data_IF_811720872211
#
_entry.id   IF_811720872211
#
_cell.length_a   1.000
_cell.length_b   1.000
_cell.length_c   1.000
_cell.angle_alpha   90.00
_cell.angle_beta   90.00
_cell.angle_gamma   90.00
#
_symmetry.space_group_name_H-M   'P 1'
#
loop_
_entity.id
_entity.type
_entity.pdbx_description
1 polymer ?
#
# COMPACT_ATOMS: atom_id res chain seq x y z
N UNK A 1 33.51 -5.24 31.30
CA UNK A 1 33.60 -5.45 29.98
C UNK A 1 32.44 -3.87 29.98
N UNK A 2 32.92 -2.93 29.66
CA UNK A 2 32.21 -1.34 29.18
C UNK A 2 31.44 -1.34 27.60
N UNK A 3 30.26 -1.83 28.04
CA UNK A 3 29.30 -1.41 26.40
C UNK A 3 30.17 0.35 25.84
N UNK A 4 30.67 0.35 25.23
CA UNK A 4 31.00 1.83 24.35
C UNK A 4 29.91 2.01 23.66
N UNK A 5 29.81 3.44 24.76
CA UNK A 5 28.63 4.25 24.21
C UNK A 5 28.97 4.74 22.66
N UNK A 6 27.88 4.40 21.83
CA UNK A 6 28.11 4.73 20.13
C UNK A 6 27.63 6.14 20.13
N UNK A 7 29.07 6.94 19.80
CA UNK A 7 28.81 8.23 19.61
C UNK A 7 28.44 8.95 18.34
N UNK A 8 26.89 8.34 17.89
CA UNK A 8 25.88 8.94 17.14
C UNK A 8 25.36 10.13 17.63
N UNK A 9 25.81 11.04 16.64
CA UNK A 9 24.81 12.99 17.20
C UNK A 9 23.50 12.19 17.41
N UNK A 10 22.89 13.20 18.47
CA UNK A 10 21.77 13.18 18.56
C UNK A 10 20.64 11.46 19.38
N UNK A 11 21.63 10.15 18.92
CA UNK A 11 21.25 9.41 20.13
C UNK A 11 21.39 9.01 21.58
N UNK A 12 19.75 8.93 22.15
CA UNK A 12 19.47 9.10 23.50
C UNK A 12 19.26 7.54 23.57
N UNK A 13 19.57 7.05 24.87
CA UNK A 13 19.33 5.39 25.24
C UNK A 13 17.65 5.65 25.73
N UNK A 14 17.33 7.20 26.29
CA UNK A 14 15.90 6.82 26.24
C UNK A 14 14.94 7.51 25.48
N UNK A 15 15.56 8.37 24.48
CA UNK A 15 14.49 8.66 22.70
C UNK A 15 14.27 6.56 22.32
N UNK A 16 15.67 5.81 22.06
CA UNK A 16 15.68 4.98 21.58
C UNK A 16 14.54 3.82 22.12
N UNK A 17 14.58 3.91 23.45
CA UNK A 17 13.07 3.19 24.33
C UNK A 17 11.99 3.39 23.97
N UNK A 18 11.71 4.95 24.05
CA UNK A 18 10.59 6.01 23.76
C UNK A 18 10.30 5.26 21.97
N UNK A 19 11.18 5.49 20.94
CA UNK A 19 10.60 4.85 19.70
C UNK A 19 10.73 3.24 19.51
N UNK A 20 11.02 2.72 20.40
CA UNK A 20 11.02 1.22 20.36
C UNK A 20 9.75 0.45 20.67
N UNK A 21 9.52 1.40 22.16
CA UNK A 21 7.83 0.66 22.26
C UNK A 21 6.93 1.66 21.16
N UNK A 22 6.92 2.45 21.02
CA UNK A 22 5.85 3.11 19.94
C UNK A 22 6.42 1.87 18.39
N UNK A 23 7.36 1.56 18.58
CA UNK A 23 7.36 0.91 17.07
C UNK A 23 6.82 -0.49 16.98
N UNK A 24 6.53 -1.07 18.77
CA UNK A 24 6.19 -2.55 19.11
C UNK A 24 4.54 -2.16 18.61
N UNK A 25 4.26 -1.01 19.53
CA UNK A 25 2.65 -0.44 19.14
C UNK A 25 2.45 -0.39 17.92
N UNK A 26 2.52 0.15 16.92
CA UNK A 26 2.17 0.56 15.68
C UNK A 26 2.58 -0.26 14.50
N UNK A 27 3.58 -1.63 15.16
CA UNK A 27 3.31 -3.07 14.66
C UNK A 27 1.80 -3.72 14.76
N UNK A 28 2.04 -4.05 15.97
CA UNK A 28 0.43 -4.92 16.36
C UNK A 28 -0.94 -4.09 15.74
N UNK A 29 -1.07 -2.82 15.79
CA UNK A 29 -2.19 -1.83 15.43
C UNK A 29 -1.91 -2.18 13.75
N UNK A 30 -0.99 -2.43 13.25
CA UNK A 30 -1.06 -2.25 11.73
C UNK A 30 -1.42 -3.79 11.51
N UNK A 31 -1.03 -4.63 12.33
CA UNK A 31 -0.70 -6.27 11.78
C UNK A 31 -2.75 -6.65 12.02
N UNK A 32 -3.06 -5.80 13.31
CA UNK A 32 -4.78 -5.96 13.47
C UNK A 32 -5.32 -5.36 12.04
N UNK A 33 -4.86 -4.42 11.91
CA UNK A 33 -5.79 -3.69 10.47
C UNK A 33 -5.76 -4.39 9.41
N UNK A 34 -4.35 -4.78 9.50
CA UNK A 34 -4.42 -5.70 7.94
C UNK A 34 -5.03 -7.01 8.03
N UNK A 35 -4.69 -8.05 9.15
CA UNK A 35 -6.09 -9.00 9.21
C UNK A 35 -7.57 -8.51 9.17
N UNK A 36 -7.97 -7.58 9.64
CA UNK A 36 -9.48 -7.37 9.37
C UNK A 36 -9.70 -7.28 7.81
N UNK A 37 -8.71 -6.31 7.34
CA UNK A 37 -8.61 -6.50 5.53
C UNK A 37 -8.89 -7.53 5.08
N UNK A 38 -7.54 -8.20 5.80
CA UNK A 38 -7.28 -9.94 4.78
C UNK A 38 -9.02 -10.93 5.26
N UNK A 39 -9.53 -10.48 6.25
CA UNK A 39 -11.11 -11.24 7.03
C UNK A 39 -12.03 -10.44 5.74
N UNK A 40 -12.11 -9.05 5.31
CA UNK A 40 -13.12 -8.46 5.07
C UNK A 40 -13.13 -9.35 3.86
N UNK A 41 -14.23 -9.81 2.87
CA UNK A 41 -14.57 -10.42 1.65
C UNK A 41 -15.04 -9.36 0.80
N UNK A 42 -14.19 -9.49 -0.16
CA UNK A 42 -14.65 -8.58 -1.44
C UNK A 42 -15.23 -9.60 -2.64
N UNK A 43 -15.89 -10.85 -2.56
CA UNK A 43 -16.03 -11.92 -3.43
C UNK A 43 -17.95 -11.46 -3.97
N UNK A 44 -18.01 -10.59 -3.40
CA UNK A 44 -19.73 -10.16 -4.16
C UNK A 44 -19.72 -8.99 -4.40
N UNK A 45 -18.48 -8.28 -4.01
CA UNK A 45 -18.35 -6.67 -4.36
C UNK A 45 -18.34 -6.54 -5.86
N UNK A 46 -18.85 -5.98 -6.61
CA UNK A 46 -18.41 -4.96 -7.85
C UNK A 46 -16.96 -4.20 -7.61
N UNK A 47 -16.16 -5.14 -7.39
CA UNK A 47 -14.64 -4.49 -7.96
C UNK A 47 -13.99 -3.10 -8.74
N UNK A 48 -14.58 -3.88 -10.08
CA UNK A 48 -14.90 -3.17 -10.91
C UNK A 48 -15.27 -1.93 -11.07
N UNK A 49 -16.39 -1.68 -10.82
CA UNK A 49 -17.39 -0.90 -10.66
C UNK A 49 -16.75 0.51 -9.59
N UNK A 50 -15.90 -0.36 -8.51
CA UNK A 50 -15.88 0.46 -7.55
C UNK A 50 -14.36 1.42 -8.11
N UNK A 51 -13.19 0.47 -9.07
CA UNK A 51 -12.39 1.02 -8.51
C UNK A 51 -12.22 2.18 -10.35
N UNK A 52 -13.30 1.90 -11.55
CA UNK A 52 -13.95 2.59 -12.19
C UNK A 52 -14.18 4.05 -11.40
N UNK A 53 -15.03 4.16 -10.81
CA UNK A 53 -15.56 5.06 -9.60
C UNK A 53 -14.21 5.96 -9.07
N UNK A 54 -13.12 5.39 -8.52
CA UNK A 54 -12.10 5.92 -7.61
C UNK A 54 -11.05 6.57 -8.10
N UNK A 55 -10.84 5.61 -9.37
CA UNK A 55 -9.88 5.64 -10.46
C UNK A 55 -10.09 6.96 -11.50
N UNK A 56 -9.71 8.10 -11.97
CA UNK A 56 -10.61 8.76 -13.21
C UNK A 56 -10.41 8.36 -14.65
N UNK A 57 -9.01 7.69 -14.10
CA UNK A 57 -8.84 7.23 -16.15
C UNK A 57 -8.86 5.53 -15.72
N UNK A 58 -10.14 5.34 -17.13
CA UNK A 58 -10.51 3.97 -16.99
C UNK A 58 -9.68 2.94 -17.78
N UNK A 59 -8.64 3.22 -18.40
CA UNK A 59 -7.44 2.60 -18.80
C UNK A 59 -6.49 1.90 -17.15
N UNK A 60 -6.17 2.78 -16.63
CA UNK A 60 -5.79 2.78 -15.44
C UNK A 60 -6.03 1.98 -14.03
N UNK A 61 -7.33 2.29 -14.04
CA UNK A 61 -9.09 1.13 -13.13
C UNK A 61 -8.98 0.20 -13.99
N UNK A 62 -9.15 -0.16 -15.43
CA UNK A 62 -8.88 -1.50 -15.46
C UNK A 62 -7.38 -2.17 -15.55
N UNK A 63 -6.11 -1.57 -15.93
CA UNK A 63 -4.90 -2.37 -15.54
C UNK A 63 -5.27 -2.63 -14.25
N UNK A 64 -5.49 -1.63 -12.94
CA UNK A 64 -5.68 -1.85 -11.46
C UNK A 64 -6.78 -2.87 -11.28
N UNK A 65 -7.42 -3.21 -11.77
CA UNK A 65 -8.81 -4.79 -11.42
C UNK A 65 -7.96 -5.88 -11.94
N UNK A 66 -7.28 -5.66 -13.14
CA UNK A 66 -6.24 -6.81 -13.08
C UNK A 66 -5.09 -7.30 -12.23
N UNK A 67 -4.48 -6.31 -11.94
CA UNK A 67 -3.65 -6.50 -10.87
C UNK A 67 -4.16 -7.00 -9.42
N UNK A 68 -5.44 -6.07 -9.27
CA UNK A 68 -6.27 -6.87 -8.04
C UNK A 68 -6.52 -8.35 -8.49
N UNK A 69 -6.73 -8.94 -9.51
CA UNK A 69 -7.17 -10.16 -9.68
C UNK A 69 -6.21 -11.36 -9.84
N UNK A 70 -5.41 -10.71 -9.81
CA UNK A 70 -3.57 -11.42 -9.71
C UNK A 70 -3.15 -11.55 -8.04
N UNK A 71 -3.56 -10.24 -7.27
CA UNK A 71 -3.70 -10.29 -6.12
C UNK A 71 -4.50 -11.52 -5.34
N UNK A 72 -5.82 -11.19 -5.57
CA UNK A 72 -6.59 -12.06 -5.05
C UNK A 72 -6.12 -13.32 -5.32
N UNK A 73 -6.29 -14.00 -6.48
CA UNK A 73 -5.49 -15.73 -7.06
C UNK A 73 -4.72 -16.32 -6.26
N UNK A 74 -4.17 -14.93 -5.21
CA UNK A 74 -2.77 -15.76 -4.20
C UNK A 74 -3.64 -15.61 -3.02
N UNK A 75 -4.14 -14.60 -2.58
CA UNK A 75 -4.44 -14.23 -1.03
C UNK A 75 -5.79 -14.27 -0.76
N UNK A 76 -6.66 -14.55 -2.11
CA UNK A 76 -8.23 -14.41 -2.15
C UNK A 76 -8.91 -13.47 -2.03
N UNK A 77 -10.35 -13.36 -2.77
CA UNK A 77 -11.10 -11.88 -2.48
C UNK A 77 -11.43 -11.29 -1.62
N UNK A 78 -10.72 -10.75 -0.95
CA UNK A 78 -10.65 -9.51 0.25
C UNK A 78 -10.05 -8.38 -0.14
N UNK A 79 -10.43 -7.28 1.16
CA UNK A 79 -9.68 -5.93 0.64
C UNK A 79 -8.35 -6.01 1.10
N UNK A 80 -7.71 -6.85 2.27
CA UNK A 80 -6.39 -6.65 1.46
C UNK A 80 -5.63 -6.88 0.27
N UNK A 81 -5.97 -7.74 -0.56
CA UNK A 81 -6.06 -8.02 -1.86
C UNK A 81 -6.01 -6.88 -2.89
N UNK A 82 -6.93 -5.85 -2.60
CA UNK A 82 -6.86 -4.32 -3.40
C UNK A 82 -6.12 -3.64 -2.48
N UNK A 83 -5.84 -3.51 -1.16
CA UNK A 83 -4.81 -3.09 -0.74
C UNK A 83 -3.32 -3.50 -1.16
N UNK A 84 -2.74 -4.06 -1.69
CA UNK A 84 -2.09 -5.17 -2.09
C UNK A 84 -1.69 -4.41 -3.56
N UNK A 85 -2.55 -4.47 -4.13
CA UNK A 85 -2.95 -4.27 -5.87
C UNK A 85 -2.33 -2.57 -5.75
N UNK A 86 -2.52 -1.75 -5.02
CA UNK A 86 -2.62 -0.40 -5.08
C UNK A 86 -1.15 0.10 -4.16
N UNK A 87 -0.75 -0.67 -3.42
CA UNK A 87 0.43 -1.07 -3.01
C UNK A 87 1.92 -1.35 -3.88
N UNK A 88 1.43 -2.31 -4.52
CA UNK A 88 2.27 -2.95 -5.64
C UNK A 88 2.50 -1.89 -6.83
N UNK A 89 1.22 -1.43 -7.52
CA UNK A 89 1.58 -0.26 -8.28
C UNK A 89 2.21 0.99 -7.78
N UNK A 90 2.33 1.52 -6.47
CA UNK A 90 3.00 2.50 -6.25
C UNK A 90 4.53 2.00 -5.81
N UNK A 91 4.82 0.48 -5.69
CA UNK A 91 6.35 -0.24 -4.95
C UNK A 91 6.85 -0.65 -6.21
N UNK A 92 6.27 -0.97 -7.65
CA UNK A 92 7.10 -1.57 -8.47
C UNK A 92 6.58 -0.61 -10.07
N UNK A 93 7.97 -0.43 -10.64
CA UNK A 93 7.53 0.18 -12.00
C UNK A 93 8.28 -0.55 -13.17
N UNK A 94 8.03 -1.82 -13.40
CA UNK A 94 8.42 -2.91 -14.20
C UNK A 94 7.22 -3.33 -15.20
N UNK A 95 7.57 -4.25 -15.97
CA UNK A 95 6.38 -4.62 -16.91
C UNK A 95 5.74 -6.03 -15.78
N UNK A 96 6.18 -6.53 -14.33
CA UNK A 96 5.58 -7.16 -13.73
C UNK A 96 3.91 -7.19 -13.42
N UNK A 97 3.73 -5.60 -12.68
CA UNK A 97 2.54 -5.04 -12.63
C UNK A 97 1.82 -3.96 -13.36
N UNK A 98 2.16 -4.29 -14.94
CA UNK A 98 1.63 -3.72 -15.75
C UNK A 98 1.72 -2.32 -15.80
N UNK A 99 2.67 -1.78 -14.79
CA UNK A 99 2.26 -0.29 -14.48
C UNK A 99 3.83 0.68 -14.68
N UNK A 100 4.59 0.25 -16.16
CA UNK A 100 5.69 0.47 -16.71
C UNK A 100 5.65 1.93 -16.56
N UNK A 101 7.36 2.52 -16.01
CA UNK A 101 7.32 3.74 -16.05
C UNK A 101 8.00 4.09 -17.36
N UNK A 102 7.70 4.99 -18.45
CA UNK A 102 7.87 5.65 -19.49
C UNK A 102 9.68 6.03 -19.81
N UNK A 103 10.58 5.34 -20.61
CA UNK A 103 11.65 5.87 -20.40
C UNK A 103 12.21 7.41 -20.96
N UNK A 104 11.85 8.24 -20.55
CA UNK A 104 11.58 9.78 -21.25
C UNK A 104 12.79 10.24 -21.45
N UNK A 105 14.44 9.67 -21.00
CA UNK A 105 15.54 9.85 -20.99
C UNK A 105 16.14 11.04 -19.78
N UNK A 106 15.08 11.86 -19.26
CA UNK A 106 15.28 12.63 -17.73
C UNK A 106 15.07 11.57 -16.80
N UNK A 107 15.77 11.82 -15.88
CA UNK A 107 15.47 11.27 -14.32
C UNK A 107 14.70 11.92 -13.55
N UNK A 108 13.23 11.02 -14.17
CA UNK A 108 11.55 11.30 -13.64
C UNK A 108 11.06 10.35 -12.86
N UNK A 109 11.86 9.27 -12.50
CA UNK A 109 11.59 8.28 -12.11
C UNK A 109 11.16 8.25 -10.16
N UNK A 110 11.66 8.78 -9.79
CA UNK A 110 11.70 9.14 -8.19
C UNK A 110 10.34 10.28 -8.20
N UNK A 111 9.88 11.23 -9.05
CA UNK A 111 8.88 12.13 -9.02
C UNK A 111 8.12 11.34 -9.17
N UNK A 112 7.96 10.40 -10.00
CA UNK A 112 7.12 9.89 -10.89
C UNK A 112 6.16 8.63 -9.42
N UNK A 113 7.38 7.91 -8.99
CA UNK A 113 6.89 6.71 -8.00
C UNK A 113 6.47 7.88 -6.67
N UNK A 114 6.44 8.92 -6.43
CA UNK A 114 6.27 9.80 -5.23
C UNK A 114 5.05 9.89 -5.55
N UNK A 115 4.84 10.23 -7.12
CA UNK A 115 3.31 10.40 -6.99
C UNK A 115 2.44 9.71 -7.46
N UNK A 116 3.06 8.31 -7.72
CA UNK A 116 2.44 7.20 -7.82
C UNK A 116 1.61 6.71 -5.94
N UNK A 117 2.64 6.93 -4.59
CA UNK A 117 2.00 6.99 -3.60
C UNK A 117 1.05 8.01 -2.95
N UNK A 118 1.57 9.00 -3.59
CA UNK A 118 0.23 10.21 -3.35
C UNK A 118 -1.10 9.49 -3.72
N UNK A 119 -1.22 8.98 -4.80
CA UNK A 119 -2.35 8.80 -5.61
C UNK A 119 -3.11 7.25 -4.73
N UNK A 120 -2.18 6.66 -4.49
CA UNK A 120 -2.25 5.59 -3.68
C UNK A 120 -2.65 5.57 -1.91
N UNK A 121 -2.10 6.74 -1.31
CA UNK A 121 -2.70 7.22 -0.12
C UNK A 121 -3.84 8.20 -0.92
N UNK A 122 -4.43 8.34 -1.52
CA UNK A 122 -5.73 9.28 -1.37
C UNK A 122 -6.75 8.14 -1.83
N UNK A 123 -6.80 6.84 -2.76
CA UNK A 123 -7.58 5.81 -2.73
C UNK A 123 -7.46 5.12 -1.54
N UNK A 124 -6.50 4.89 -0.68
CA UNK A 124 -7.30 4.21 0.58
C UNK A 124 -7.16 4.89 1.69
N UNK A 125 -7.93 6.27 1.63
CA UNK A 125 -8.16 7.12 2.29
C UNK A 125 -9.98 7.88 1.65
N UNK A 126 -9.71 6.90 0.44
CA UNK A 126 -11.43 7.44 0.21
C UNK A 126 -12.59 6.73 1.02
N UNK A 127 -13.79 7.62 1.25
CA UNK A 127 -14.64 6.95 1.82
C UNK A 127 -15.46 5.04 1.22
N UNK A 128 -15.23 5.07 -0.31
CA UNK A 128 -15.48 4.51 -1.07
C UNK A 128 -14.66 2.77 -0.10
N UNK A 129 -13.78 3.12 0.00
CA UNK A 129 -12.28 1.68 0.32
C UNK A 129 -12.61 1.83 1.70
N UNK A 130 -12.81 2.57 2.68
CA UNK A 130 -12.97 2.72 4.19
C UNK A 130 -13.95 2.05 4.35
N UNK A 131 -15.20 2.51 4.03
CA UNK A 131 -16.64 1.61 4.46
C UNK A 131 -16.87 0.46 3.60
N UNK A 132 -15.57 -0.24 2.65
CA UNK A 132 -15.59 -1.24 1.95
C UNK A 132 -16.11 -2.60 3.64
N UNK A 133 -16.84 -2.45 3.17
CA UNK A 133 -17.48 -3.88 4.34
C UNK A 133 -17.82 -5.11 4.00
N UNK A 134 -17.53 -6.23 4.18
CA UNK A 134 -17.91 -7.47 3.86
C UNK A 134 -19.30 -7.64 3.62
N UNK A 135 -19.60 -7.96 2.02
CA UNK A 135 -21.00 -8.98 2.21
C UNK A 135 -20.92 -10.28 2.76
#
# INVERSE_FOLDING_TARGET
DKVRKKNTANFTLEGFIYELARARANFYDNATKMQVWANTSTKYVDVKSLLDDMISSKRKAEKMFQLYSHEASVRGHNKFSLYSAFTNYASYADERNGFSLKNTGNDTQAVSMWSREQEVSKWVSDPKFITLEAA
#
